data_IF_315610794925
#
_entry.id   IF_315610794925
#
_cell.length_a   1.000
_cell.length_b   1.000
_cell.length_c   1.000
_cell.angle_alpha   90.00
_cell.angle_beta   90.00
_cell.angle_gamma   90.00
#
_symmetry.space_group_name_H-M   'P 1'
#
loop_
_entity.id
_entity.type
_entity.pdbx_description
1 polymer ?
#
# COMPACT_ATOMS: atom_id res chain seq x y z
N UNK A 1 -14.55 6.93 11.21
CA UNK A 1 -14.23 5.28 10.26
C UNK A 1 -12.95 5.34 10.33
N UNK A 2 -12.13 4.26 10.56
CA UNK A 2 -10.87 4.05 10.48
C UNK A 2 -10.04 5.06 8.56
N UNK A 3 -9.58 6.02 9.10
CA UNK A 3 -8.83 6.10 7.54
C UNK A 3 -7.30 5.25 7.24
N UNK A 4 -7.85 4.60 5.87
CA UNK A 4 -6.94 3.62 5.18
C UNK A 4 -6.34 4.08 4.03
N UNK A 5 -5.35 3.68 3.91
CA UNK A 5 -4.61 3.51 2.59
C UNK A 5 -5.88 2.76 1.22
N UNK A 6 -5.82 3.67 0.48
CA UNK A 6 -6.76 2.69 -0.91
C UNK A 6 -5.92 2.13 -1.96
N UNK A 7 -5.90 1.01 -1.97
CA UNK A 7 -5.63 0.34 -3.41
C UNK A 7 -5.91 1.43 -4.25
N UNK A 8 -6.33 1.80 -4.74
CA UNK A 8 -6.65 2.89 -5.91
C UNK A 8 -5.50 3.99 -6.06
N UNK A 9 -4.86 4.21 -5.00
CA UNK A 9 -3.28 5.22 -4.72
C UNK A 9 -2.58 4.65 -5.97
N UNK A 10 -2.56 3.57 -6.28
CA UNK A 10 -1.59 3.03 -7.17
C UNK A 10 -2.32 2.33 -8.09
N UNK A 11 -1.62 3.06 -9.13
CA UNK A 11 -1.73 2.74 -10.59
C UNK A 11 -1.76 1.89 -11.52
N UNK A 12 0.49 2.11 -11.24
CA UNK A 12 0.84 0.79 -11.79
C UNK A 12 2.06 0.06 -10.91
N UNK A 13 2.97 -0.35 -11.46
CA UNK A 13 4.16 -0.98 -10.79
C UNK A 13 4.67 0.46 -10.70
N UNK A 14 5.59 1.59 -11.24
CA UNK A 14 6.00 2.26 -10.82
C UNK A 14 5.92 2.82 -9.77
N UNK A 15 4.61 2.75 -9.29
CA UNK A 15 4.37 3.91 -7.94
C UNK A 15 4.43 2.87 -6.78
N UNK A 16 5.13 1.48 -6.38
CA UNK A 16 5.68 1.08 -5.79
C UNK A 16 6.79 1.38 -4.94
N UNK A 17 7.37 2.10 -6.08
CA UNK A 17 9.03 2.83 -5.72
C UNK A 17 8.54 4.24 -5.06
N UNK A 18 7.18 4.53 -4.77
CA UNK A 18 6.94 5.63 -3.91
C UNK A 18 6.13 4.91 -2.69
N UNK A 19 5.99 4.05 -2.34
CA UNK A 19 5.38 3.24 -0.95
C UNK A 19 4.89 4.00 0.41
N UNK A 20 6.45 4.50 0.45
CA UNK A 20 6.47 5.06 1.58
C UNK A 20 5.57 5.95 1.41
N UNK A 21 5.55 7.09 0.83
CA UNK A 21 5.06 8.43 0.21
C UNK A 21 3.55 8.08 0.54
N UNK A 22 2.94 6.71 0.04
CA UNK A 22 1.68 6.45 0.44
C UNK A 22 1.04 5.64 1.53
N UNK A 23 1.92 5.11 2.24
CA UNK A 23 1.64 4.10 3.12
C UNK A 23 1.98 4.75 4.46
N UNK A 24 1.01 5.58 4.53
CA UNK A 24 1.08 6.65 6.07
C UNK A 24 0.32 6.10 7.06
N UNK A 25 0.52 6.47 8.46
CA UNK A 25 -0.27 6.32 9.51
C UNK A 25 -1.05 7.79 9.57
N UNK A 26 -2.49 7.31 9.12
CA UNK A 26 -3.62 8.43 9.42
C UNK A 26 -3.91 9.11 10.43
N UNK A 27 -3.53 8.30 11.67
CA UNK A 27 -4.03 8.66 13.15
C UNK A 27 -3.23 9.57 14.35
N UNK A 28 -2.85 10.95 13.43
CA UNK A 28 -2.01 11.97 13.96
C UNK A 28 -1.97 11.44 15.31
N UNK A 29 -0.75 10.95 15.47
CA UNK A 29 0.11 10.27 16.92
C UNK A 29 -0.50 9.24 18.11
N UNK A 30 -2.00 8.70 17.28
CA UNK A 30 -2.25 8.06 18.52
C UNK A 30 -2.35 6.89 18.61
N UNK A 31 -0.96 6.15 17.95
CA UNK A 31 -0.70 4.83 17.51
C UNK A 31 0.83 4.88 18.24
N UNK A 32 1.44 3.98 19.21
CA UNK A 32 2.66 3.65 19.37
C UNK A 32 3.40 3.55 18.10
N UNK A 33 4.97 3.90 18.06
CA UNK A 33 5.55 3.39 17.07
C UNK A 33 5.72 1.86 16.34
N UNK A 34 5.93 1.38 17.33
CA UNK A 34 6.02 0.07 16.74
C UNK A 34 4.54 -0.72 15.91
N UNK A 35 3.22 -0.24 16.47
CA UNK A 35 1.87 -0.47 15.42
C UNK A 35 1.95 0.18 14.46
N UNK A 36 2.01 1.73 14.64
CA UNK A 36 2.51 2.54 13.04
C UNK A 36 3.37 1.71 11.90
N UNK A 37 4.40 1.35 12.33
CA UNK A 37 5.34 0.23 12.03
C UNK A 37 4.68 -0.69 11.33
N UNK A 38 4.30 -1.60 11.57
CA UNK A 38 3.32 -2.98 12.12
C UNK A 38 2.03 -2.64 10.75
N UNK A 39 1.72 -1.10 10.82
CA UNK A 39 0.34 -1.40 9.99
C UNK A 39 0.80 -0.70 8.90
N UNK A 40 2.00 -0.18 8.46
CA UNK A 40 2.58 0.45 7.37
C UNK A 40 3.32 -0.80 6.70
N UNK A 41 3.98 -1.47 6.92
CA UNK A 41 4.61 -3.06 6.32
C UNK A 41 3.49 -3.76 6.29
N UNK A 42 1.95 -3.84 6.64
CA UNK A 42 0.90 -4.62 6.49
C UNK A 42 0.18 -4.09 5.15
N UNK A 43 0.54 -2.50 5.20
CA UNK A 43 0.11 -1.86 3.50
C UNK A 43 0.99 -2.16 2.39
N UNK A 44 2.26 -1.96 2.55
CA UNK A 44 2.82 -2.46 1.71
C UNK A 44 3.29 -3.42 1.13
N UNK A 45 2.83 -4.65 1.83
CA UNK A 45 2.72 -5.97 1.25
C UNK A 45 1.51 -6.39 0.66
N UNK A 46 0.37 -5.75 1.27
CA UNK A 46 -0.57 -5.86 0.38
C UNK A 46 -0.94 -5.18 -1.11
N UNK A 47 -0.16 -4.16 -1.01
CA UNK A 47 0.04 -3.02 -2.18
C UNK A 47 1.15 -3.65 -3.37
N UNK A 48 1.98 -4.18 -3.04
CA UNK A 48 3.17 -4.91 -3.65
C UNK A 48 2.07 -6.48 -4.17
N UNK A 49 1.52 -6.93 -3.27
CA UNK A 49 0.81 -8.23 -3.80
C UNK A 49 0.05 -8.41 -4.82
N UNK A 50 -1.18 -6.69 -4.80
CA UNK A 50 -2.18 -6.72 -5.11
C UNK A 50 -1.72 -6.29 -6.49
N UNK A 51 -0.81 -4.97 -6.96
CA UNK A 51 -0.29 -4.15 -8.30
C UNK A 51 0.51 -5.80 -8.66
N UNK A 52 1.33 -6.30 -8.29
CA UNK A 52 1.66 -7.27 -8.88
C UNK A 52 0.89 -8.19 -9.70
N UNK A 53 0.08 -8.96 -8.63
CA UNK A 53 -1.16 -9.74 -9.57
C UNK A 53 -1.67 -9.05 -10.24
N UNK A 54 -2.38 -8.03 -9.99
CA UNK A 54 -3.04 -7.04 -11.12
C UNK A 54 -2.33 -7.37 -13.03
N UNK A 55 -0.98 -6.71 -12.34
CA UNK A 55 -0.35 -6.64 -13.66
C UNK A 55 0.17 -8.06 -14.38
N UNK A 56 0.31 -9.17 -13.54
CA UNK A 56 0.41 -10.55 -14.29
C UNK A 56 -0.85 -11.01 -14.85
N UNK A 57 -2.20 -10.20 -14.52
CA UNK A 57 -3.03 -10.77 -15.53
C UNK A 57 -3.75 -9.89 -16.46
N UNK A 58 -2.86 -8.76 -16.61
CA UNK A 58 -3.01 -8.21 -17.70
C UNK A 58 -2.10 -8.38 -18.50
N UNK A 59 -1.02 -9.09 -18.45
CA UNK A 59 0.16 -9.69 -19.49
C UNK A 59 -0.80 -10.83 -20.15
N UNK A 60 -1.61 -11.76 -19.50
CA UNK A 60 -2.11 -12.79 -20.06
C UNK A 60 -3.31 -12.66 -20.44
N UNK A 61 -3.81 -11.34 -21.02
CA UNK A 61 -4.79 -11.04 -21.44
C UNK A 61 -4.47 -10.32 -23.21
N UNK A 62 -3.01 -10.13 -23.42
CA UNK A 62 -2.36 -9.45 -24.39
C UNK A 62 -2.20 -10.71 -25.40
#
# INVERSE_FOLDING_TARGET
>A
MSRRNSPNQIQGLDDLSGLDNIVTDKRRGQRSLAKKSRRNRHYEKQFIRNTVMRSSQNESLQ
#
